data_IF_370911707391
#
_entry.id   IF_370911707391
#
_cell.length_a   1.000
_cell.length_b   1.000
_cell.length_c   1.000
_cell.angle_alpha   90.00
_cell.angle_beta   90.00
_cell.angle_gamma   90.00
#
_symmetry.space_group_name_H-M   'P 1'
#
loop_
_entity.id
_entity.type
_entity.pdbx_description
1 polymer ?
#
# COMPACT_ATOMS: atom_id res chain seq x y z
N UNK A 1 -1.07 25.53 26.08
CA UNK A 1 -1.13 25.31 24.64
C UNK A 1 -2.83 24.70 24.60
N UNK A 2 -3.56 25.42 24.07
CA UNK A 2 -4.86 24.90 23.41
C UNK A 2 -4.57 24.05 22.49
N UNK A 3 -4.63 22.66 21.79
CA UNK A 3 -4.47 21.90 20.95
C UNK A 3 -5.75 21.97 19.45
N UNK A 4 -5.47 22.16 18.60
CA UNK A 4 -6.52 21.81 17.63
C UNK A 4 -7.32 20.57 17.65
N UNK A 5 -8.45 20.82 17.52
CA UNK A 5 -9.40 19.30 16.77
C UNK A 5 -10.27 19.88 16.18
N UNK A 6 -10.63 18.62 15.17
CA UNK A 6 -11.42 19.07 13.91
C UNK A 6 -12.81 17.68 13.80
N UNK A 7 -13.47 18.12 13.74
CA UNK A 7 -14.87 16.68 12.80
C UNK A 7 -14.77 17.13 11.78
N UNK A 8 -14.65 16.06 10.80
CA UNK A 8 -14.45 15.69 9.09
C UNK A 8 -15.84 14.68 9.14
N UNK A 9 -16.32 15.02 8.36
CA UNK A 9 -17.79 14.29 7.50
C UNK A 9 -17.28 14.20 6.02
N UNK A 10 -16.69 12.82 5.93
CA UNK A 10 -16.51 12.72 4.27
C UNK A 10 -17.82 11.76 3.56
N UNK A 11 -18.12 11.98 2.30
CA UNK A 11 -18.67 11.17 1.42
C UNK A 11 -17.86 11.41 0.06
N UNK A 12 -17.71 10.36 -0.53
CA UNK A 12 -16.94 9.81 -1.45
C UNK A 12 -17.53 8.78 -2.00
N UNK A 13 -17.16 8.80 -3.77
CA UNK A 13 -16.87 7.92 -4.68
C UNK A 13 -15.94 7.54 -5.49
N UNK A 14 -15.77 6.70 -5.45
CA UNK A 14 -14.33 5.98 -6.12
C UNK A 14 -14.67 5.28 -6.84
N UNK A 15 -13.96 4.96 -8.50
CA UNK A 15 -14.19 4.04 -9.65
C UNK A 15 -12.41 3.66 -9.74
N UNK A 16 -12.33 2.49 -9.59
CA UNK A 16 -11.04 1.83 -10.26
C UNK A 16 -11.42 1.07 -11.61
N UNK A 17 -11.24 1.70 -12.78
CA UNK A 17 -11.41 1.40 -14.32
C UNK A 17 -9.99 0.61 -14.40
N UNK A 18 -10.33 -0.89 -14.41
CA UNK A 18 -9.07 -1.83 -14.91
C UNK A 18 -9.39 -1.78 -17.38
N UNK A 19 -9.41 -0.65 -17.70
CA UNK A 19 -9.71 -0.73 -18.85
C UNK A 19 -9.27 -2.63 -19.63
N UNK A 20 -10.58 -2.74 -20.31
CA UNK A 20 -10.99 -4.53 -20.94
C UNK A 20 -11.05 -5.46 -19.82
N UNK A 21 -10.82 -5.55 -18.30
CA UNK A 21 -11.06 -6.34 -17.76
C UNK A 21 -12.49 -6.09 -16.99
N UNK A 22 -11.89 -4.95 -15.82
CA UNK A 22 -13.21 -4.85 -14.93
C UNK A 22 -13.25 -3.26 -14.48
N UNK A 23 -14.68 -3.16 -13.97
CA UNK A 23 -14.72 -1.97 -13.14
C UNK A 23 -14.89 -2.16 -11.50
N UNK A 24 -14.58 -1.50 -10.57
CA UNK A 24 -14.49 -1.53 -9.19
C UNK A 24 -15.20 0.04 -8.83
N UNK A 25 -16.43 0.03 -7.81
CA UNK A 25 -16.97 1.52 -7.49
C UNK A 25 -16.91 0.93 -6.08
N UNK A 26 -16.81 2.06 -5.59
CA UNK A 26 -16.59 2.04 -4.09
C UNK A 26 -17.08 3.49 -3.98
N UNK A 27 -18.28 3.15 -2.70
CA UNK A 27 -18.97 4.55 -2.06
C UNK A 27 -19.29 4.01 -0.68
N UNK A 28 -18.90 5.08 -0.33
CA UNK A 28 -19.57 5.52 1.01
C UNK A 28 -19.25 6.87 2.15
N UNK A 29 -18.80 7.00 3.34
CA UNK A 29 -18.92 8.12 3.93
C UNK A 29 -18.01 7.38 5.22
N UNK A 30 -17.38 8.55 6.06
CA UNK A 30 -17.04 8.49 7.33
C UNK A 30 -16.81 9.78 8.05
N UNK A 31 -17.02 9.71 9.72
CA UNK A 31 -16.94 10.63 10.62
C UNK A 31 -15.49 10.69 10.90
N UNK A 32 -14.62 11.46 11.12
CA UNK A 32 -13.50 11.50 11.49
C UNK A 32 -13.11 12.73 12.66
N UNK A 33 -12.47 12.41 13.85
CA UNK A 33 -12.52 13.28 15.14
C UNK A 33 -10.65 13.43 15.08
N UNK A 34 -10.20 14.55 14.58
CA UNK A 34 -8.98 14.86 14.32
C UNK A 34 -8.88 16.00 15.72
N UNK A 35 -6.94 15.35 16.51
CA UNK A 35 -6.47 16.29 17.66
C UNK A 35 -5.57 16.20 17.68
N UNK A 36 -4.79 17.50 17.91
CA UNK A 36 -3.40 17.33 18.26
C UNK A 36 -2.96 17.86 19.73
N UNK A 37 -2.63 17.29 20.56
CA UNK A 37 -2.64 17.15 22.35
C UNK A 37 -1.35 18.08 22.41
N UNK A 38 -0.75 17.75 21.55
CA UNK A 38 1.31 18.34 21.78
C UNK A 38 1.73 18.74 19.74
N UNK A 39 2.48 19.59 19.72
CA UNK A 39 3.41 19.93 18.68
C UNK A 39 3.59 18.88 18.06
N UNK A 40 3.79 17.83 17.88
CA UNK A 40 4.44 16.62 17.67
C UNK A 40 3.54 15.32 17.62
N UNK A 41 2.74 15.61 18.38
CA UNK A 41 1.67 14.29 18.34
C UNK A 41 0.32 14.39 18.05
N UNK A 42 -0.45 13.58 16.72
CA UNK A 42 -1.96 14.17 15.88
C UNK A 42 -2.26 12.51 16.23
N UNK A 43 -3.79 12.77 16.95
CA UNK A 43 -4.41 11.94 16.82
C UNK A 43 -5.64 11.91 15.71
N UNK A 44 -6.20 10.82 14.67
CA UNK A 44 -7.56 10.86 13.92
C UNK A 44 -7.85 9.38 14.37
N UNK A 45 -9.28 9.63 14.86
CA UNK A 45 -10.16 8.75 15.03
C UNK A 45 -11.64 8.74 14.58
N UNK A 46 -11.73 7.39 13.60
CA UNK A 46 -12.73 7.60 13.03
C UNK A 46 -13.78 6.51 13.53
N UNK A 47 -14.53 7.02 14.00
CA UNK A 47 -15.65 5.73 14.91
C UNK A 47 -16.19 4.93 13.74
N UNK A 48 -16.43 5.38 12.73
CA UNK A 48 -17.56 4.85 11.85
C UNK A 48 -16.75 5.53 10.41
N UNK A 49 -16.35 4.34 9.42
CA UNK A 49 -16.52 4.18 8.09
C UNK A 49 -17.09 3.59 7.88
N UNK A 50 -17.98 4.15 6.56
CA UNK A 50 -18.77 2.78 6.03
C UNK A 50 -18.54 3.01 4.61
N UNK A 51 -17.98 1.87 3.48
CA UNK A 51 -17.61 1.61 2.20
C UNK A 51 -18.37 0.18 1.81
N UNK A 52 -19.06 0.93 0.26
CA UNK A 52 -19.72 -0.07 -0.31
C UNK A 52 -18.79 -0.68 -1.41
N UNK A 53 -18.28 -1.94 -1.89
CA UNK A 53 -17.62 -2.40 -3.38
C UNK A 53 -18.57 -3.06 -4.03
N UNK A 54 -19.20 -2.43 -4.87
CA UNK A 54 -19.47 -2.72 -6.35
C UNK A 54 -18.75 -3.01 -7.58
N UNK A 55 -18.82 -4.71 -7.44
CA UNK A 55 -17.72 -4.86 -9.02
C UNK A 55 -18.68 -4.63 -10.07
N UNK A 56 -18.24 -4.34 -11.43
CA UNK A 56 -18.87 -3.91 -12.18
C UNK A 56 -18.24 -4.41 -13.79
N UNK A 57 -19.33 -4.72 -14.62
CA UNK A 57 -18.91 -4.75 -16.19
C UNK A 57 -17.29 -5.40 -16.46
N UNK A 58 -17.67 -6.57 -15.62
CA UNK A 58 -16.46 -8.10 -15.96
C UNK A 58 -16.73 -8.44 -17.25
N UNK A 59 -15.32 -8.73 -18.07
CA UNK A 59 -15.07 -9.21 -19.24
C UNK A 59 -14.62 -10.51 -19.52
N UNK A 60 -15.26 -11.05 -20.56
CA UNK A 60 -14.61 -12.80 -20.68
C UNK A 60 -12.91 -12.72 -19.91
N UNK A 61 -12.11 -11.63 -20.59
CA UNK A 61 -10.73 -11.88 -20.25
C UNK A 61 -10.29 -11.11 -18.58
N UNK A 62 -11.41 -11.19 -18.17
CA UNK A 62 -11.52 -11.02 -16.40
C UNK A 62 -11.24 -12.46 -15.98
N UNK A 63 -12.79 -13.31 -16.64
CA UNK A 63 -13.72 -14.44 -16.30
C UNK A 63 -12.25 -15.27 -16.46
N UNK A 64 -11.48 -15.55 -17.31
CA UNK A 64 -10.48 -16.43 -17.71
C UNK A 64 -9.61 -16.52 -16.55
N UNK A 65 -9.28 -14.80 -16.19
CA UNK A 65 -8.10 -14.58 -15.12
C UNK A 65 -8.47 -14.87 -13.66
N UNK A 66 -9.83 -14.80 -13.70
CA UNK A 66 -10.14 -15.27 -11.89
C UNK A 66 -10.52 -16.45 -11.71
N UNK A 67 -10.47 -17.57 -12.94
CA UNK A 67 -10.84 -18.92 -13.06
C UNK A 67 -8.96 -18.99 -12.26
N UNK A 68 -7.61 -18.51 -12.75
CA UNK A 68 -6.45 -18.89 -12.87
C UNK A 68 -5.99 -18.33 -11.10
N UNK A 69 -6.98 -16.91 -10.65
CA UNK A 69 -6.80 -16.23 -9.22
C UNK A 69 -7.79 -15.79 -8.84
N UNK A 70 -8.26 -17.02 -8.01
CA UNK A 70 -9.75 -17.55 -7.01
C UNK A 70 -9.56 -16.16 -6.40
N UNK A 71 -8.25 -15.73 -5.36
CA UNK A 71 -8.04 -14.98 -4.42
C UNK A 71 -8.53 -13.56 -5.07
N UNK A 72 -7.85 -13.11 -5.92
CA UNK A 72 -8.25 -11.76 -6.38
C UNK A 72 -9.81 -11.57 -6.44
N UNK A 73 -10.45 -12.94 -7.16
CA UNK A 73 -11.94 -12.79 -7.54
C UNK A 73 -12.24 -12.43 -6.14
N UNK A 74 -12.38 -13.15 -5.46
CA UNK A 74 -12.93 -13.00 -3.73
C UNK A 74 -12.77 -11.81 -3.53
N UNK A 75 -11.57 -11.18 -3.31
CA UNK A 75 -11.41 -9.91 -2.85
C UNK A 75 -11.95 -8.46 -3.63
N UNK A 76 -12.47 -8.77 -4.85
CA UNK A 76 -13.43 -7.98 -5.81
C UNK A 76 -14.78 -7.77 -5.61
N UNK A 77 -15.30 -8.93 -4.90
CA UNK A 77 -17.03 -9.16 -4.55
C UNK A 77 -17.44 -8.44 -4.49
N UNK A 78 -18.24 -7.81 -4.21
CA UNK A 78 -19.20 -6.94 -3.76
C UNK A 78 -19.41 -7.60 -2.00
N UNK A 79 -19.08 -6.10 -1.30
CA UNK A 79 -19.21 -6.30 -0.11
C UNK A 79 -19.11 -5.16 0.86
N UNK A 80 -19.63 -4.80 2.35
CA UNK A 80 -20.19 -3.92 3.12
C UNK A 80 -18.54 -3.87 3.70
N UNK A 81 -18.45 -2.50 4.14
CA UNK A 81 -16.88 -2.37 4.57
C UNK A 81 -17.50 -1.62 6.01
N UNK A 82 -18.00 -2.22 6.79
CA UNK A 82 -18.03 -1.12 8.25
C UNK A 82 -16.62 -0.71 8.83
N UNK A 83 -16.28 -0.24 9.33
CA UNK A 83 -14.59 -0.38 10.09
C UNK A 83 -14.70 0.64 10.88
N UNK A 84 -14.01 0.85 12.01
CA UNK A 84 -13.54 2.04 12.74
C UNK A 84 -11.91 1.94 12.56
N UNK A 85 -11.45 3.27 13.13
CA UNK A 85 -9.91 3.26 12.09
C UNK A 85 -9.45 4.54 13.40
N UNK A 86 -8.11 4.26 13.60
CA UNK A 86 -7.46 5.25 14.47
C UNK A 86 -5.74 5.34 13.90
N UNK A 87 -5.52 6.08 13.63
CA UNK A 87 -4.16 6.71 13.10
C UNK A 87 -3.70 7.31 14.58
N UNK A 88 -2.34 7.28 14.76
CA UNK A 88 -1.39 8.02 15.24
C UNK A 88 0.07 8.65 14.60
N UNK A 89 0.16 9.81 14.73
CA UNK A 89 0.94 10.66 13.76
C UNK A 89 2.05 11.27 14.62
N UNK A 90 3.24 10.79 14.80
CA UNK A 90 4.47 11.51 15.62
C UNK A 90 5.51 12.13 14.73
N UNK A 91 5.82 13.61 14.62
CA UNK A 91 6.73 14.04 13.75
C UNK A 91 6.90 15.69 14.65
N UNK A 92 8.08 15.48 14.63
CA UNK A 92 9.14 16.36 15.34
C UNK A 92 10.11 17.64 14.24
N UNK A 93 9.47 17.43 13.14
CA UNK A 93 10.32 18.50 11.96
C UNK A 93 9.82 19.85 12.84
N UNK A 94 8.70 20.18 13.11
CA UNK A 94 8.26 21.36 13.39
C UNK A 94 8.67 21.96 15.05
N UNK A 95 9.76 20.87 15.56
CA UNK A 95 10.19 21.49 16.64
C UNK A 95 11.38 22.33 16.18
N UNK A 96 11.91 23.52 17.55
CA UNK A 96 13.10 24.48 17.28
C UNK A 96 14.26 23.00 17.69
N UNK A 97 15.18 23.38 16.99
CA UNK A 97 16.68 22.76 17.33
C UNK A 97 17.13 21.15 16.84
N UNK A 98 15.25 20.93 16.22
CA UNK A 98 15.49 19.41 15.51
C UNK A 98 16.28 19.39 14.66
N UNK A 99 17.57 18.74 14.24
CA UNK A 99 18.54 18.10 13.26
C UNK A 99 18.04 17.78 12.36
N UNK A 100 17.93 16.33 13.06
CA UNK A 100 17.28 15.06 12.41
C UNK A 100 15.96 15.11 12.40
N UNK A 101 15.24 15.12 11.72
CA UNK A 101 13.47 14.94 11.62
C UNK A 101 13.12 13.27 11.78
N UNK A 102 12.39 12.77 12.75
CA UNK A 102 11.70 11.68 12.52
C UNK A 102 10.09 12.07 12.49
N UNK A 103 9.63 11.17 11.58
CA UNK A 103 7.88 11.08 11.15
C UNK A 103 7.70 9.61 11.42
N UNK A 104 6.63 9.24 12.24
CA UNK A 104 6.00 7.98 12.31
C UNK A 104 4.49 8.45 12.49
N UNK A 105 3.96 7.40 11.64
CA UNK A 105 2.38 6.93 11.56
C UNK A 105 2.17 5.33 11.86
N UNK A 106 1.37 4.84 12.35
CA UNK A 106 0.36 3.72 12.73
C UNK A 106 -0.79 4.04 12.48
N UNK A 107 -1.27 3.08 11.98
CA UNK A 107 -3.38 3.22 11.61
C UNK A 107 -3.68 1.50 11.73
N UNK A 108 -4.82 1.69 12.88
CA UNK A 108 -5.06 0.32 13.28
C UNK A 108 -6.58 0.80 12.73
N UNK A 109 -7.15 -0.51 12.07
CA UNK A 109 -8.39 -0.39 11.67
C UNK A 109 -9.23 -1.81 11.94
N UNK A 110 -10.47 -1.74 12.47
CA UNK A 110 -11.38 -3.13 12.58
C UNK A 110 -12.46 -3.09 11.92
N UNK A 111 -12.80 -3.92 11.52
CA UNK A 111 -14.08 -3.86 10.45
C UNK A 111 -14.76 -5.28 11.18
N UNK A 112 -16.04 -4.72 10.48
CA UNK A 112 -16.87 -5.74 11.14
C UNK A 112 -17.22 -6.73 12.37
N UNK A 113 -16.11 -6.38 13.38
CA UNK A 113 -16.11 -6.75 14.50
C UNK A 113 -17.54 -6.25 15.26
N UNK A 114 -17.59 -5.21 15.19
CA UNK A 114 -18.98 -4.63 15.86
C UNK A 114 -20.03 -5.32 15.19
N UNK A 115 -20.25 -5.15 13.91
CA UNK A 115 -21.42 -5.47 13.61
C UNK A 115 -21.54 -7.31 14.05
N UNK A 116 -20.68 -8.30 13.91
CA UNK A 116 -20.38 -9.50 14.44
C UNK A 116 -21.02 -9.98 15.35
N UNK A 117 -20.17 -8.71 16.72
CA UNK A 117 -20.85 -9.06 17.69
C UNK A 117 -22.06 -8.66 18.10
N UNK A 118 -22.84 -7.46 17.43
CA UNK A 118 -24.32 -7.31 17.25
C UNK A 118 -24.87 -8.95 16.65
N UNK A 119 -24.75 -9.53 15.81
CA UNK A 119 -25.13 -10.78 15.46
C UNK A 119 -25.22 -11.53 16.56
N UNK A 120 -23.71 -11.39 17.37
CA UNK A 120 -24.37 -12.59 18.23
C UNK A 120 -25.04 -12.43 19.34
N UNK A 121 -25.18 -11.27 19.82
CA UNK A 121 -26.77 -11.12 20.36
C UNK A 121 -28.14 -11.62 19.74
N UNK A 122 -27.62 -11.28 19.01
CA UNK A 122 -29.42 -12.26 18.29
C UNK A 122 -28.91 -13.64 17.78
N UNK A 123 -28.13 -14.32 18.23
CA UNK A 123 -27.62 -15.87 18.35
C UNK A 123 -27.48 -16.41 17.30
N UNK A 124 -26.80 -15.60 16.31
CA UNK A 124 -25.36 -16.37 15.68
C UNK A 124 -24.29 -16.14 16.03
N UNK A 125 -23.22 -17.03 15.77
CA UNK A 125 -21.68 -16.94 16.36
C UNK A 125 -20.98 -16.03 15.47
N UNK A 126 -20.49 -15.50 16.24
CA UNK A 126 -19.10 -14.33 16.01
C UNK A 126 -18.20 -14.32 14.91
N UNK A 127 -17.99 -16.12 14.38
CA UNK A 127 -17.06 -16.80 13.39
C UNK A 127 -18.00 -16.94 12.65
N UNK A 128 -19.00 -16.94 12.74
CA UNK A 128 -20.10 -17.95 11.70
C UNK A 128 -20.38 -16.47 10.15
N UNK A 129 -19.51 -17.65 9.16
CA UNK A 129 -19.50 -16.98 7.88
C UNK A 129 -21.13 -16.85 7.09
N UNK A 130 -21.30 -15.71 6.23
CA UNK A 130 -22.05 -15.65 4.68
C UNK A 130 -23.21 -14.55 6.06
N UNK A 131 -22.68 -14.11 6.76
CA UNK A 131 -24.20 -13.23 7.59
C UNK A 131 -23.87 -11.73 6.44
N UNK A 132 -24.83 -11.05 6.31
CA UNK A 132 -25.05 -10.14 5.29
C UNK A 132 -25.41 -8.74 6.54
N UNK A 133 -25.49 -7.55 5.68
CA UNK A 133 -25.82 -6.49 6.21
C UNK A 133 -26.75 -5.86 5.06
N UNK A 134 -27.57 -4.86 4.95
CA UNK A 134 -28.63 -5.14 3.94
C UNK A 134 -28.34 -5.83 3.04
N UNK A 135 -28.56 -6.97 2.81
CA UNK A 135 -28.43 -8.20 1.74
C UNK A 135 -27.03 -8.44 1.24
N UNK A 136 -26.20 -7.96 1.44
CA UNK A 136 -24.51 -8.13 0.87
C UNK A 136 -23.43 -8.55 2.14
N UNK A 137 -23.12 -9.61 1.93
CA UNK A 137 -21.41 -9.81 2.94
C UNK A 137 -20.75 -8.54 3.58
N UNK A 138 -20.46 -8.57 4.55
CA UNK A 138 -19.78 -7.68 5.18
C UNK A 138 -18.43 -7.94 5.73
N UNK A 139 -17.28 -7.44 5.05
CA UNK A 139 -16.03 -7.55 5.61
C UNK A 139 -15.63 -8.05 7.10
N UNK A 140 -14.74 -8.64 7.56
CA UNK A 140 -14.56 -8.80 8.77
C UNK A 140 -13.17 -9.27 9.08
N UNK A 141 -12.32 -8.01 9.83
CA UNK A 141 -10.67 -7.86 9.36
C UNK A 141 -9.82 -7.02 10.28
N UNK A 142 -8.80 -7.95 10.87
CA UNK A 142 -7.79 -6.34 11.41
C UNK A 142 -6.90 -6.07 10.79
N UNK A 143 -6.54 -4.89 10.88
CA UNK A 143 -5.72 -4.12 9.76
C UNK A 143 -4.25 -3.37 10.88
N UNK A 144 -3.08 -3.54 10.18
CA UNK A 144 -2.26 -2.27 10.99
C UNK A 144 -1.30 -2.18 10.13
N UNK A 145 -1.00 -1.09 9.99
CA UNK A 145 -0.06 -0.37 9.03
C UNK A 145 0.87 1.06 9.60
N UNK A 146 1.88 0.73 9.48
CA UNK A 146 2.75 1.71 10.17
C UNK A 146 4.09 1.66 9.00
N UNK A 147 4.39 3.83 8.96
CA UNK A 147 5.16 4.00 8.10
C UNK A 147 6.27 4.70 8.71
N UNK A 148 7.45 4.68 8.97
CA UNK A 148 8.41 5.18 9.71
C UNK A 148 9.85 5.54 9.08
N UNK A 149 9.86 7.41 8.99
CA UNK A 149 10.64 7.69 8.43
C UNK A 149 11.96 8.19 9.36
N UNK A 150 13.18 8.69 8.46
CA UNK A 150 13.95 9.67 9.29
C UNK A 150 15.01 9.89 8.39
N UNK A 151 15.23 11.24 8.71
CA UNK A 151 15.57 12.37 7.85
C UNK A 151 17.36 12.80 8.61
N UNK A 152 18.46 11.92 8.27
CA UNK A 152 19.61 12.48 8.73
C UNK A 152 20.38 13.62 7.46
N UNK A 153 19.74 14.89 8.29
CA UNK A 153 20.39 16.38 7.41
C UNK A 153 22.34 15.98 7.94
N UNK A 154 23.14 15.91 6.89
CA UNK A 154 24.34 15.64 6.76
C UNK A 154 24.73 17.26 7.22
N UNK A 155 24.63 18.12 6.12
CA UNK A 155 24.83 19.70 5.95
C UNK A 155 23.84 20.23 5.33
N UNK A 156 23.67 21.39 5.20
CA UNK A 156 22.47 22.21 4.51
C UNK A 156 21.90 21.92 3.35
N UNK A 157 23.22 21.03 2.51
CA UNK A 157 23.07 21.40 1.35
C UNK A 157 22.88 19.25 0.59
N UNK A 158 22.93 18.59 1.90
CA UNK A 158 22.83 17.56 1.34
C UNK A 158 22.42 16.71 2.83
N UNK A 159 21.61 15.60 2.48
CA UNK A 159 20.63 14.65 3.35
C UNK A 159 20.55 13.28 2.99
N UNK A 160 20.39 12.06 4.17
CA UNK A 160 20.07 11.04 3.99
C UNK A 160 18.38 10.79 4.35
N UNK A 161 17.62 10.68 3.67
CA UNK A 161 16.01 10.31 4.00
C UNK A 161 15.35 8.64 3.80
N UNK A 162 15.92 8.43 4.78
CA UNK A 162 15.00 6.70 5.18
C UNK A 162 13.89 6.39 5.50
N UNK A 163 13.26 5.48 5.15
CA UNK A 163 11.81 4.93 5.45
C UNK A 163 11.62 3.53 5.61
N UNK A 164 10.98 2.96 6.65
CA UNK A 164 10.61 1.93 6.68
C UNK A 164 9.52 1.82 7.29
N UNK A 165 8.43 1.01 6.16
CA UNK A 165 6.72 1.00 6.64
C UNK A 165 6.66 -0.79 6.28
N UNK A 166 5.64 -1.31 7.18
CA UNK A 166 5.08 -2.46 7.13
C UNK A 166 3.29 -2.41 7.08
N UNK A 167 2.71 -3.61 7.04
CA UNK A 167 1.49 -3.90 7.47
C UNK A 167 1.04 -5.45 6.79
N UNK A 168 0.09 -5.47 7.96
CA UNK A 168 -0.55 -6.88 8.32
C UNK A 168 -2.17 -6.94 7.81
N UNK A 169 -3.13 -7.04 6.72
CA UNK A 169 -4.70 -7.32 7.64
C UNK A 169 -4.59 -8.53 7.51
N UNK A 170 -5.87 -8.83 8.56
CA UNK A 170 -5.93 -10.29 8.82
C UNK A 170 -8.09 -10.11 8.93
N UNK A 171 -8.07 -11.33 7.59
CA UNK A 171 -9.26 -11.04 7.61
C UNK A 171 -9.66 -12.79 8.14
N UNK A 172 -10.62 -12.59 8.97
CA UNK A 172 -11.43 -14.12 9.63
C UNK A 172 -12.96 -13.95 9.47
N UNK A 173 -13.21 -14.77 10.52
CA UNK A 173 -14.88 -14.89 10.62
C UNK A 173 -15.82 -14.80 9.48
N UNK A 174 -16.59 -13.60 9.25
CA UNK A 174 -17.31 -13.68 8.04
C UNK A 174 -16.91 -13.62 6.96
N UNK A 175 -15.18 -13.67 6.67
CA UNK A 175 -15.10 -13.52 4.85
C UNK A 175 -13.55 -13.75 5.48
N UNK A 176 -12.89 -14.82 4.62
CA UNK A 176 -11.46 -15.35 4.69
C UNK A 176 -10.60 -14.25 3.88
N UNK A 177 -10.81 -13.76 2.76
CA UNK A 177 -10.33 -12.97 2.35
C UNK A 177 -10.19 -11.69 2.12
N UNK A 178 -9.17 -10.73 2.54
CA UNK A 178 -9.28 -8.92 2.73
C UNK A 178 -9.97 -8.30 1.58
N UNK A 179 -10.59 -7.78 1.42
CA UNK A 179 -11.37 -6.47 0.13
C UNK A 179 -10.09 -6.27 -0.24
N UNK A 180 -10.53 -6.50 -1.54
CA UNK A 180 -9.33 -5.41 -2.72
C UNK A 180 -8.77 -4.30 -1.87
N UNK A 181 -9.70 -3.29 -1.80
CA UNK A 181 -9.29 -1.95 -1.52
C UNK A 181 -8.65 -1.94 -0.38
N UNK A 182 -8.36 -3.08 0.40
CA UNK A 182 -7.90 -2.81 1.97
C UNK A 182 -6.80 -3.71 1.55
N UNK A 183 -6.35 -4.34 1.16
CA UNK A 183 -5.09 -5.18 0.69
C UNK A 183 -3.67 -4.17 0.23
N UNK A 184 -2.74 -4.79 0.90
CA UNK A 184 -1.59 -3.53 0.59
C UNK A 184 -0.83 -4.22 -1.24
N UNK A 185 -0.29 -3.49 -1.40
CA UNK A 185 0.54 -3.22 -2.69
C UNK A 185 1.73 -2.67 -2.84
N UNK A 186 2.71 -2.86 -3.54
CA UNK A 186 3.83 -1.67 -3.98
C UNK A 186 4.44 -1.87 -5.29
N UNK A 187 5.67 -0.46 -5.63
CA UNK A 187 5.51 -0.11 -6.74
C UNK A 187 5.28 1.47 -7.14
N UNK A 188 5.89 1.99 -7.91
CA UNK A 188 5.78 3.11 -8.58
C UNK A 188 5.88 3.86 -7.57
N UNK A 189 5.84 5.53 -7.99
CA UNK A 189 6.84 6.89 -7.85
C UNK A 189 7.27 7.19 -6.34
N UNK A 190 5.98 6.46 -5.24
CA UNK A 190 6.37 6.73 -3.98
C UNK A 190 6.63 5.50 -2.93
N UNK A 191 7.27 4.34 -4.06
CA UNK A 191 7.27 3.07 -3.15
C UNK A 191 8.35 2.56 -4.06
N UNK A 192 8.58 1.50 -4.62
CA UNK A 192 9.89 0.84 -5.24
C UNK A 192 9.73 1.49 -6.33
N UNK A 193 10.39 2.19 -6.84
CA UNK A 193 10.36 3.07 -8.10
C UNK A 193 10.53 2.37 -9.12
N UNK A 194 11.44 1.35 -9.52
CA UNK A 194 12.00 0.55 -10.60
C UNK A 194 10.45 0.04 -10.95
N UNK A 195 9.81 -0.69 -10.10
CA UNK A 195 8.96 -1.18 -10.82
C UNK A 195 7.05 0.05 -10.74
N UNK A 196 6.81 -0.99 -11.73
CA UNK A 196 5.30 -0.33 -11.65
C UNK A 196 4.24 -0.55 -10.85
N UNK A 197 3.42 0.56 -10.99
CA UNK A 197 2.54 0.41 -9.33
C UNK A 197 1.51 -0.95 -9.45
N UNK A 198 1.52 -1.81 -8.45
CA UNK A 198 0.98 -2.85 -8.54
C UNK A 198 1.08 -4.15 -9.30
N UNK A 199 2.78 -4.08 -9.15
CA UNK A 199 3.14 -5.24 -10.31
C UNK A 199 4.13 -6.07 -9.84
N UNK A 200 4.69 -6.20 -8.41
CA UNK A 200 5.07 -6.48 -7.69
C UNK A 200 4.06 -7.46 -6.52
N UNK A 201 4.36 -8.82 -6.58
CA UNK A 201 4.51 -10.23 -5.47
C UNK A 201 2.62 -10.40 -6.35
N UNK A 202 1.96 -11.27 -5.31
CA UNK A 202 2.50 -11.95 -3.66
C UNK A 202 3.54 -12.73 -3.67
N UNK A 203 4.60 -12.31 -3.03
CA UNK A 203 5.37 -13.30 -2.55
C UNK A 203 6.58 -13.37 -3.57
N UNK A 204 7.28 -14.55 -4.10
CA UNK A 204 7.68 -14.70 -5.38
C UNK A 204 6.93 -15.33 -6.54
N UNK A 205 5.57 -15.01 -6.03
CA UNK A 205 4.64 -15.44 -7.75
C UNK A 205 4.88 -14.84 -9.04
N UNK A 206 5.37 -14.95 -10.39
CA UNK A 206 5.43 -14.59 -11.69
C UNK A 206 4.07 -13.84 -12.11
N UNK A 207 4.09 -12.55 -12.38
CA UNK A 207 2.81 -12.15 -12.36
C UNK A 207 2.96 -12.26 -14.53
N UNK A 208 1.89 -13.08 -14.44
CA UNK A 208 1.38 -12.97 -15.90
C UNK A 208 1.32 -12.09 -16.77
N UNK A 209 2.01 -11.52 -17.77
CA UNK A 209 1.47 -10.56 -18.98
C UNK A 209 0.35 -11.17 -19.48
N UNK A 210 -0.67 -10.11 -19.73
CA UNK A 210 -1.79 -10.62 -20.25
C UNK A 210 -1.54 -10.30 -21.75
N UNK A 211 -1.88 -10.64 -22.74
CA UNK A 211 -1.91 -10.79 -24.19
C UNK A 211 -1.62 -9.42 -24.98
N UNK A 212 -2.28 -8.19 -23.81
CA UNK A 212 -1.72 -7.38 -24.07
C UNK A 212 -1.04 -6.17 -23.45
N UNK A 213 -0.07 -6.56 -22.64
CA UNK A 213 1.22 -6.19 -21.79
C UNK A 213 0.88 -5.99 -20.37
N UNK A 214 -0.33 -5.72 -20.23
CA UNK A 214 -0.85 -5.16 -18.89
C UNK A 214 -0.64 -6.10 -17.48
N UNK A 215 -0.02 -5.77 -16.84
CA UNK A 215 -0.02 -6.67 -15.60
C UNK A 215 -1.35 -6.66 -14.66
N UNK A 216 -2.12 -7.42 -14.10
CA UNK A 216 -2.70 -7.31 -13.00
C UNK A 216 -2.33 -7.01 -11.87
N UNK A 217 -3.47 -6.51 -11.25
CA UNK A 217 -2.83 -5.78 -10.26
C UNK A 217 -2.53 -6.61 -8.76
N UNK A 218 -0.92 -6.82 -8.72
CA UNK A 218 -0.57 -7.58 -7.14
C UNK A 218 -0.85 -7.08 -6.17
N UNK A 219 -1.79 -7.30 -5.09
CA UNK A 219 -1.58 -7.20 -3.77
C UNK A 219 -1.87 -8.28 -2.49
N UNK A 220 -1.60 -7.99 -1.94
CA UNK A 220 -1.08 -8.58 -0.84
C UNK A 220 -1.59 -8.21 0.91
N UNK A 221 -1.55 -9.58 1.79
CA UNK A 221 -1.99 -8.97 3.29
C UNK A 221 -1.08 -9.08 3.63
N UNK A 222 0.40 -8.64 3.58
CA UNK A 222 1.62 -8.39 4.21
C UNK A 222 2.25 -7.54 3.68
N UNK A 223 2.53 -6.08 3.74
CA UNK A 223 3.60 -5.50 3.16
C UNK A 223 4.53 -5.49 4.15
N UNK A 224 6.05 -5.32 3.60
CA UNK A 224 7.06 -4.64 3.58
C UNK A 224 7.74 -3.65 2.83
N UNK A 225 8.26 -2.54 3.21
CA UNK A 225 9.27 -2.06 2.48
C UNK A 225 9.90 -1.00 3.05
N UNK A 226 11.34 -0.97 2.46
CA UNK A 226 12.53 -0.14 2.93
C UNK A 226 13.30 0.86 1.73
N UNK A 227 13.05 2.16 2.05
CA UNK A 227 13.13 2.82 1.21
C UNK A 227 14.82 4.11 1.91
N UNK A 228 15.65 3.90 0.76
CA UNK A 228 17.10 4.98 1.23
C UNK A 228 17.07 5.70 -0.07
N UNK A 229 17.15 7.16 0.74
CA UNK A 229 17.65 8.56 -1.23
C UNK A 229 18.33 9.45 0.09
N UNK A 230 19.79 9.25 -0.71
CA UNK A 230 20.79 10.65 -0.55
C UNK A 230 20.32 11.88 -1.70
N UNK A 231 19.76 12.98 -0.91
CA UNK A 231 19.69 14.24 -1.54
C UNK A 231 20.28 15.23 -1.51
N UNK A 232 20.97 15.78 -2.60
CA UNK A 232 21.87 16.89 -2.21
C UNK A 232 21.88 17.96 -3.51
N UNK A 233 21.93 19.16 -2.88
CA UNK A 233 21.73 20.42 -4.14
C UNK A 233 22.96 20.49 -5.05
N UNK A 234 22.46 20.25 -6.27
CA UNK A 234 22.91 20.59 -7.45
C UNK A 234 23.60 22.27 -8.16
N UNK A 235 22.28 22.94 -8.05
CA UNK A 235 22.25 24.43 -8.15
C UNK A 235 21.14 24.91 -7.76
N UNK A 236 20.97 25.99 -7.10
CA UNK A 236 19.64 27.12 -6.65
C UNK A 236 18.71 26.09 -6.47
N UNK A 237 17.56 26.05 -6.69
CA UNK A 237 16.51 25.45 -6.33
C UNK A 237 16.59 23.94 -6.81
N UNK A 238 17.49 23.38 -7.59
CA UNK A 238 17.48 22.54 -8.33
C UNK A 238 18.54 21.60 -7.11
N UNK A 239 17.77 19.96 -7.04
CA UNK A 239 18.13 18.95 -6.36
C UNK A 239 18.54 17.73 -7.10
N UNK A 240 19.57 17.17 -6.47
CA UNK A 240 19.50 15.72 -7.28
C UNK A 240 19.13 14.68 -6.06
N UNK A 241 18.80 13.21 -6.23
CA UNK A 241 19.10 12.09 -5.97
C UNK A 241 19.42 11.16 -6.15
N UNK A 242 19.88 10.12 -5.19
CA UNK A 242 20.19 8.90 -5.45
C UNK A 242 19.24 8.00 -3.98
N UNK A 243 18.72 6.38 -5.26
CA UNK A 243 18.09 6.05 -4.17
C UNK A 243 18.16 4.25 -4.42
N UNK A 244 17.63 3.83 -3.44
CA UNK A 244 17.40 2.49 -3.37
C UNK A 244 16.26 1.87 -2.59
N UNK A 245 15.57 0.99 -3.44
CA UNK A 245 13.86 0.79 -2.98
C UNK A 245 14.14 -0.66 -2.94
N UNK A 246 13.27 -1.39 -1.84
CA UNK A 246 13.23 -2.64 -1.81
C UNK A 246 11.58 -2.75 -1.03
N UNK A 247 11.19 -4.22 -1.23
CA UNK A 247 9.48 -4.68 -0.90
C UNK A 247 8.91 -5.43 -1.45
N UNK A 248 8.15 -6.10 -0.73
CA UNK A 248 7.04 -7.02 -1.86
C UNK A 248 6.00 -6.63 -0.96
N UNK A 249 4.92 -7.42 -1.15
CA UNK A 249 3.90 -7.98 -0.16
C UNK A 249 3.67 -9.27 -0.36
N UNK A 250 2.44 -10.26 0.73
CA UNK A 250 2.69 -11.52 0.48
C UNK A 250 1.03 -11.86 0.79
N UNK A 251 0.98 -13.38 0.75
CA UNK A 251 -0.60 -13.93 1.03
C UNK A 251 -0.04 -14.44 2.77
N UNK A 252 -1.11 -13.83 3.27
CA UNK A 252 -1.09 -14.39 5.36
C UNK A 252 -1.06 -15.94 5.13
N UNK A 253 -2.04 -16.15 3.99
CA UNK A 253 -2.51 -17.28 4.16
C UNK A 253 -2.12 -18.33 2.90
N UNK A 254 -1.99 -19.45 3.23
CA UNK A 254 -1.28 -20.37 2.19
C UNK A 254 -2.38 -20.62 0.77
N UNK A 255 -1.78 -20.19 -0.14
CA UNK A 255 -2.50 -20.80 -1.16
C UNK A 255 -1.54 -21.96 -1.77
N UNK A 256 -2.99 -23.01 -2.14
CA UNK A 256 -2.27 -24.49 -2.51
C UNK A 256 -1.59 -24.69 -3.81
N UNK A 257 -2.05 -24.08 -4.71
CA UNK A 257 -1.94 -23.75 -5.95
C UNK A 257 -0.69 -22.48 -6.73
N UNK A 258 -0.67 -21.58 -5.59
CA UNK A 258 0.61 -20.98 -5.50
C UNK A 258 1.54 -20.66 -4.33
N UNK A 259 2.04 -21.38 -3.26
CA UNK A 259 2.52 -21.48 -2.25
C UNK A 259 3.48 -20.58 -2.16
N UNK A 260 4.00 -19.72 -2.82
CA UNK A 260 5.13 -19.19 -3.08
C UNK A 260 4.89 -17.76 -3.10
N UNK A 261 3.22 -17.45 -2.64
CA UNK A 261 2.92 -16.01 -2.35
C UNK A 261 2.97 -15.90 -0.65
N UNK A 262 3.00 -17.48 -0.49
CA UNK A 262 2.78 -17.04 1.47
C UNK A 262 4.34 -16.33 1.75
N UNK A 263 4.42 -16.27 2.59
CA UNK A 263 5.27 -15.24 3.86
C UNK A 263 6.10 -16.30 4.03
N UNK A 264 7.40 -16.72 4.12
CA UNK A 264 8.15 -18.10 4.75
C UNK A 264 9.33 -17.61 4.51
N UNK A 265 9.86 -17.40 5.76
CA UNK A 265 11.58 -16.91 6.05
C UNK A 265 12.81 -17.19 5.28
N UNK A 266 12.73 -18.76 4.77
CA UNK A 266 13.77 -19.15 4.66
C UNK A 266 13.94 -19.11 2.56
N UNK A 267 13.08 -17.83 1.84
CA UNK A 267 12.54 -17.83 0.94
C UNK A 267 12.19 -16.04 0.54
N UNK A 268 12.30 -15.21 2.21
CA UNK A 268 12.38 -14.12 2.42
C UNK A 268 13.31 -13.13 1.51
N UNK A 269 14.93 -13.14 1.74
CA UNK A 269 15.38 -12.84 0.54
C UNK A 269 15.61 -12.66 -0.87
N UNK A 270 15.05 -13.61 -1.33
CA UNK A 270 14.72 -14.31 -2.43
C UNK A 270 13.48 -13.36 -3.27
N UNK A 271 12.37 -12.97 -2.57
CA UNK A 271 11.26 -12.90 -2.90
C UNK A 271 11.26 -11.40 -2.25
N UNK A 272 12.31 -10.24 -2.32
CA UNK A 272 12.52 -9.31 -1.81
C UNK A 272 12.68 -8.33 -3.57
N UNK A 273 11.67 -7.46 -4.02
CA UNK A 273 11.94 -6.39 -5.13
C UNK A 273 13.17 -5.54 -4.85
N UNK A 274 13.79 -5.19 -5.81
CA UNK A 274 14.96 -4.28 -5.23
C UNK A 274 15.26 -3.76 -6.25
N UNK A 275 15.43 -2.42 -6.40
CA UNK A 275 15.75 -1.24 -7.09
C UNK A 275 16.26 -0.27 -6.57
N UNK A 276 17.22 0.48 -7.75
CA UNK A 276 17.80 1.71 -7.69
C UNK A 276 17.26 2.59 -8.50
N UNK A 277 17.88 4.05 -8.38
CA UNK A 277 18.15 5.38 -9.36
C UNK A 277 18.44 6.54 -8.75
N UNK A 278 17.93 7.32 -9.95
CA UNK A 278 18.75 8.41 -9.74
C UNK A 278 17.28 9.72 -9.89
N UNK A 279 17.32 10.88 -9.71
CA UNK A 279 16.62 11.48 -9.99
C UNK A 279 16.95 13.51 -9.73
N UNK A 280 15.62 14.22 -10.37
CA UNK A 280 16.19 15.60 -9.61
C UNK A 280 15.05 15.93 -9.45
N UNK A 281 15.09 17.03 -8.44
CA UNK A 281 13.65 17.67 -7.64
C UNK A 281 13.79 19.33 -7.72
N UNK A 282 12.97 19.88 -8.26
CA UNK A 282 13.08 21.28 -8.67
C UNK A 282 11.94 21.82 -7.68
N UNK A 283 12.42 22.86 -6.88
CA UNK A 283 11.67 23.21 -5.53
C UNK A 283 11.46 24.92 -5.90
N UNK A 284 10.05 25.32 -6.15
CA UNK A 284 9.46 26.51 -6.34
C UNK A 284 8.75 26.92 -5.39
N UNK A 285 9.32 26.73 -4.07
CA UNK A 285 8.63 27.16 -3.13
C UNK A 285 7.53 26.82 -2.33
N UNK A 286 6.90 26.35 -2.69
CA UNK A 286 4.59 25.87 -3.06
C UNK A 286 5.01 24.60 -3.44
N UNK A 287 5.64 24.33 -4.28
CA UNK A 287 5.74 22.97 -4.93
C UNK A 287 6.86 22.35 -5.45
N UNK A 288 7.42 20.86 -5.62
CA UNK A 288 8.60 20.16 -5.58
C UNK A 288 7.95 19.40 -6.88
N UNK A 289 8.77 19.94 -7.82
CA UNK A 289 8.51 19.16 -9.42
C UNK A 289 9.79 17.72 -9.50
N UNK A 290 9.46 16.58 -9.55
CA UNK A 290 10.30 15.43 -9.27
C UNK A 290 10.03 14.46 -10.68
N UNK A 291 11.74 14.56 -11.19
CA UNK A 291 11.55 13.30 -12.44
C UNK A 291 12.35 12.28 -11.56
N UNK A 292 12.06 10.83 -11.59
CA UNK A 292 12.70 9.89 -10.92
C UNK A 292 12.89 9.08 -12.21
N UNK A 293 13.96 8.12 -12.05
CA UNK A 293 14.33 7.01 -13.05
C UNK A 293 14.82 5.88 -12.39
N UNK A 294 14.08 4.77 -11.80
CA UNK A 294 14.42 3.46 -11.71
C UNK A 294 14.83 2.65 -12.05
N UNK A 295 15.46 1.76 -11.63
CA UNK A 295 16.66 0.50 -12.41
C UNK A 295 16.17 -0.53 -11.39
N UNK A 296 15.33 -1.52 -11.82
CA UNK A 296 15.38 -2.77 -11.09
C UNK A 296 16.88 -3.57 -11.29
N UNK A 297 17.30 -4.25 -9.47
CA UNK A 297 18.22 -4.63 -9.84
C UNK A 297 17.66 -6.48 -8.90
N UNK A 298 16.64 -6.52 -8.68
CA UNK A 298 15.88 -7.78 -8.16
C UNK A 298 14.44 -8.08 -8.20
N UNK A 299 14.44 -9.36 -9.25
CA UNK A 299 12.92 -9.31 -9.17
C UNK A 299 12.34 -10.45 -8.29
N UNK A 300 11.56 -9.99 -7.66
CA UNK A 300 10.63 -11.03 -6.67
C UNK A 300 10.69 -12.54 -6.54
N UNK A 301 11.17 -12.74 -8.26
CA UNK A 301 10.64 -14.27 -8.44
C UNK A 301 11.63 -14.95 -9.15
N UNK A 302 11.84 -16.35 -9.87
CA UNK A 302 12.30 -16.58 -10.13
C UNK A 302 12.45 -16.45 -11.88
N UNK A 303 13.47 -15.89 -12.15
CA UNK A 303 13.93 -15.55 -13.78
C UNK A 303 14.11 -16.48 -14.67
N UNK A 304 14.97 -17.64 -13.88
CA UNK A 304 16.09 -18.11 -14.62
C UNK A 304 16.93 -18.03 -15.20
N UNK A 305 17.63 -16.90 -14.40
CA UNK A 305 18.51 -16.27 -14.12
C UNK A 305 19.53 -16.20 -12.80
N UNK A 306 20.97 -16.99 -12.94
CA UNK A 306 21.88 -17.43 -11.75
C UNK A 306 22.36 -16.04 -10.88
N UNK A 307 22.41 -15.96 -9.60
CA UNK A 307 22.93 -14.95 -8.79
C UNK A 307 21.60 -13.78 -8.60
N UNK A 308 22.25 -12.70 -7.60
CA UNK A 308 21.12 -12.20 -6.83
C UNK A 308 20.28 -11.20 -7.78
N UNK A 309 21.42 -10.46 -8.69
CA UNK A 309 20.88 -9.87 -9.74
C UNK A 309 20.32 -10.68 -10.57
N UNK A 310 18.83 -11.06 -10.73
CA UNK A 310 17.93 -11.51 -11.54
C UNK A 310 17.17 -10.74 -12.87
N UNK A 311 17.55 -9.73 -13.27
CA UNK A 311 16.43 -9.09 -14.15
C UNK A 311 17.25 -9.61 -15.74
N UNK A 312 16.42 -10.21 -15.86
CA UNK A 312 16.11 -10.00 -17.35
C UNK A 312 15.42 -8.96 -18.29
N UNK A 313 16.32 -9.13 -19.60
CA UNK A 313 15.45 -8.32 -20.49
C UNK A 313 16.40 -6.78 -20.88
N UNK A 314 16.11 -6.15 -21.74
CA UNK A 314 16.67 -5.05 -21.90
C UNK A 314 16.68 -3.95 -21.09
N UNK A 315 18.42 -3.17 -20.94
CA UNK A 315 18.16 -2.79 -20.07
C UNK A 315 16.84 -1.05 -20.12
N UNK A 316 16.92 -0.71 -21.17
CA UNK A 316 16.69 0.25 -21.45
C UNK A 316 14.26 0.14 -21.29
N UNK A 317 13.91 -0.85 -21.50
CA UNK A 317 13.19 -1.31 -21.72
C UNK A 317 12.21 -1.57 -20.12
N UNK A 318 13.58 -1.64 -19.12
CA UNK A 318 13.36 -1.90 -17.99
C UNK A 318 12.64 -0.72 -17.01
N UNK A 319 13.83 0.58 -17.58
CA UNK A 319 13.37 1.79 -16.86
C UNK A 319 11.85 2.18 -16.35
N UNK A 320 11.84 2.48 -14.89
CA UNK A 320 11.00 3.20 -14.53
C UNK A 320 11.22 4.62 -13.94
N UNK A 321 10.46 5.16 -15.28
CA UNK A 321 10.45 6.48 -15.43
C UNK A 321 8.74 7.17 -14.44
N UNK A 322 9.58 8.29 -13.36
CA UNK A 322 7.96 8.81 -12.65
C UNK A 322 8.51 10.32 -12.70
N UNK A 323 7.59 11.06 -13.08
CA UNK A 323 6.86 12.41 -12.84
C UNK A 323 6.38 12.20 -11.87
N UNK A 324 6.88 13.32 -10.62
CA UNK A 324 5.63 13.40 -9.23
C UNK A 324 5.79 14.66 -8.98
N UNK A 325 4.94 15.18 -7.66
CA UNK A 325 5.14 16.64 -6.90
C UNK A 325 5.09 15.86 -5.54
N UNK A 326 6.22 16.53 -4.73
CA UNK A 326 6.73 16.42 -3.68
C UNK A 326 7.73 15.40 -3.75
N UNK A 327 8.15 14.91 -2.61
CA UNK A 327 9.33 14.17 -2.09
C UNK A 327 8.80 12.79 -2.10
N UNK A 328 9.24 11.46 -2.44
CA UNK A 328 8.47 10.26 -2.36
C UNK A 328 8.05 9.93 -0.83
N UNK A 329 8.92 10.21 0.18
CA UNK A 329 8.45 9.91 1.75
C UNK A 329 9.35 10.77 2.82
#
# INVERSE_FOLDING_TARGET
YDFPATTTFRLYIDQLNRAKYYKLLAFGGNATYDFQPTRISRHSLTPLRVTFNVLQHTTKAFEEIADQNKALYRSLQNQFIPAMEYTYTFDNAALRGVRNPIWWQTTFTSAGNITSGIYRIFGKEFSQRDKKLFGVPFAQFLKVNSDFRYTWKIDKNQSIASRVAGGIIWAYGNTNTAPYSEQFYIGGANSVRAFTARSIGPGGFRPTKTSKGLYLDQTGDIRMEANVEYRFRIYGDLHGAVFLDAGNVWMLRKDEEAPEKQLRWKTFGKQIALGTGAGIRYDLDFLILRLDCGVPLHDPYDTGKKGYYNVTGSFWKGLGLHFAVGYPF
#
